data_IF_705582646878
#
_entry.id   IF_705582646878
#
_cell.length_a   1.000
_cell.length_b   1.000
_cell.length_c   1.000
_cell.angle_alpha   90.00
_cell.angle_beta   90.00
_cell.angle_gamma   90.00
#
_symmetry.space_group_name_H-M   'P 1'
#
loop_
_entity.id
_entity.type
_entity.pdbx_description
1 polymer ?
#
# COMPACT_ATOMS: atom_id res chain seq x y z
N UNK A 1 14.67 -2.25 -16.48
CA UNK A 1 15.15 -1.14 -16.14
C UNK A 1 14.33 -0.18 -15.23
N UNK A 2 13.19 0.00 -15.84
CA UNK A 2 11.97 1.62 -15.74
C UNK A 2 10.87 1.18 -14.58
N UNK A 3 11.34 0.07 -14.10
CA UNK A 3 10.32 -0.58 -13.43
C UNK A 3 10.86 -0.59 -11.85
N UNK A 4 12.09 -1.38 -11.62
CA UNK A 4 13.11 -0.81 -10.72
C UNK A 4 13.23 0.17 -9.86
N UNK A 5 12.90 1.22 -11.12
CA UNK A 5 13.58 2.80 -10.62
C UNK A 5 12.23 3.29 -10.23
N UNK A 6 10.97 2.93 -11.10
CA UNK A 6 9.74 3.36 -9.94
C UNK A 6 9.70 2.52 -8.57
N UNK A 7 10.01 1.55 -8.42
CA UNK A 7 9.42 0.88 -7.03
C UNK A 7 10.55 1.17 -6.06
N UNK A 8 11.54 1.69 -6.29
CA UNK A 8 12.79 2.37 -5.33
C UNK A 8 12.07 3.89 -5.23
N UNK A 9 11.63 4.13 -6.42
CA UNK A 9 11.17 5.95 -5.91
C UNK A 9 9.71 6.43 -5.27
N UNK A 10 9.27 4.72 -5.19
CA UNK A 10 7.52 4.59 -4.16
C UNK A 10 7.96 4.49 -2.96
N UNK A 11 9.53 3.25 -2.62
CA UNK A 11 9.94 3.23 -1.31
C UNK A 11 10.21 4.56 -0.59
N UNK A 12 10.82 5.55 -1.36
CA UNK A 12 11.45 6.23 -0.81
C UNK A 12 10.64 7.28 -0.58
N UNK A 13 9.52 7.76 -1.08
CA UNK A 13 8.43 8.64 -1.08
C UNK A 13 7.66 7.93 0.67
N UNK A 14 7.60 6.38 0.50
CA UNK A 14 6.99 6.08 1.54
C UNK A 14 7.90 6.21 2.88
N UNK A 15 9.34 5.97 3.02
CA UNK A 15 10.17 6.16 4.05
C UNK A 15 9.98 7.78 4.27
N UNK A 16 10.09 8.54 3.28
CA UNK A 16 10.30 10.03 3.64
C UNK A 16 8.96 10.33 4.10
N UNK A 17 7.64 9.69 3.88
CA UNK A 17 6.67 10.57 4.40
C UNK A 17 6.42 10.17 6.05
N UNK A 18 6.95 8.69 6.27
CA UNK A 18 7.10 7.82 7.16
C UNK A 18 8.07 8.70 8.35
N UNK A 19 9.04 9.59 7.98
CA UNK A 19 10.09 9.97 8.62
C UNK A 19 10.24 11.21 8.84
N UNK A 20 9.53 12.07 7.94
CA UNK A 20 9.29 13.65 8.44
C UNK A 20 7.36 13.63 8.20
N UNK A 21 6.45 12.72 8.22
CA UNK A 21 5.42 13.35 8.59
C UNK A 21 4.87 12.72 10.13
N UNK A 22 5.45 11.61 10.58
CA UNK A 22 5.11 11.05 11.88
C UNK A 22 5.51 12.01 13.33
N UNK A 23 7.13 12.56 13.19
CA UNK A 23 7.15 13.41 14.14
C UNK A 23 6.75 15.17 13.88
N UNK A 24 5.97 15.35 13.07
CA UNK A 24 5.24 16.89 12.39
C UNK A 24 3.96 16.22 13.21
N UNK A 25 3.39 15.25 13.32
CA UNK A 25 2.26 14.60 13.34
C UNK A 25 2.17 14.35 15.64
N UNK A 26 3.77 14.52 15.86
CA UNK A 26 3.49 14.12 17.13
C UNK A 26 3.72 15.33 17.75
N UNK A 27 4.00 16.45 17.06
CA UNK A 27 4.51 17.50 17.74
C UNK A 27 3.07 18.49 17.78
N UNK A 28 2.74 18.38 16.84
CA UNK A 28 1.19 18.84 16.52
C UNK A 28 0.22 18.35 17.88
N UNK A 29 0.00 17.46 18.03
CA UNK A 29 -0.82 17.01 18.81
C UNK A 29 0.42 16.75 20.43
N UNK A 30 1.26 16.81 20.73
CA UNK A 30 2.06 17.02 21.98
C UNK A 30 2.23 18.22 22.39
N UNK A 31 2.17 19.52 21.25
CA UNK A 31 1.48 21.13 21.52
C UNK A 31 0.59 21.31 22.84
N UNK A 32 -0.23 20.47 22.74
CA UNK A 32 -1.15 21.23 23.61
C UNK A 32 -1.36 20.45 25.15
N UNK A 33 -0.34 19.31 25.33
CA UNK A 33 0.18 18.83 26.24
C UNK A 33 1.04 19.65 27.01
N UNK A 34 2.27 20.21 26.22
CA UNK A 34 3.36 21.02 26.62
C UNK A 34 2.52 22.22 27.07
N UNK A 35 1.95 23.14 26.46
CA UNK A 35 0.74 24.11 27.16
C UNK A 35 0.58 23.84 28.38
N UNK A 36 -0.35 22.41 28.39
CA UNK A 36 -0.91 22.66 29.69
C UNK A 36 -0.20 22.00 30.72
N UNK A 37 1.12 21.15 30.86
CA UNK A 37 2.49 20.91 31.08
C UNK A 37 2.51 22.61 32.17
N UNK A 38 3.25 23.85 31.02
CA UNK A 38 3.88 24.91 31.58
C UNK A 38 3.00 25.58 32.49
N UNK A 39 1.71 25.39 32.15
CA UNK A 39 0.79 26.36 32.73
C UNK A 39 0.32 25.80 34.13
N UNK A 40 0.63 24.33 34.31
CA UNK A 40 0.57 23.93 35.61
C UNK A 40 1.85 24.21 36.47
N UNK A 41 3.32 23.96 35.60
CA UNK A 41 4.07 24.27 36.23
C UNK A 41 4.19 25.89 36.66
N UNK A 42 3.87 26.63 35.65
CA UNK A 42 3.81 28.36 36.12
C UNK A 42 2.64 28.44 37.86
N UNK A 43 1.93 27.41 37.64
CA UNK A 43 0.90 27.68 38.89
C UNK A 43 1.63 27.37 39.97
N UNK A 44 2.49 26.19 39.58
CA UNK A 44 2.92 25.44 41.00
C UNK A 44 4.37 26.22 41.45
N UNK A 45 4.49 27.13 40.54
CA UNK A 45 5.74 28.00 40.94
C UNK A 45 5.38 29.48 41.45
N UNK A 46 4.27 29.61 40.93
CA UNK A 46 3.55 30.85 41.61
C UNK A 46 3.41 30.32 43.15
N UNK A 47 2.76 29.39 43.15
CA UNK A 47 2.12 28.67 44.59
C UNK A 47 3.29 28.60 45.55
N UNK A 48 4.82 28.29 44.98
CA UNK A 48 6.15 27.86 46.06
C UNK A 48 6.38 29.23 46.47
N UNK A 49 6.32 30.12 45.71
CA UNK A 49 6.34 31.30 45.75
C UNK A 49 5.43 32.41 46.86
N UNK A 50 4.20 32.18 46.63
CA UNK A 50 3.38 32.64 47.65
C UNK A 50 3.40 32.07 49.34
N UNK A 51 3.92 30.61 48.88
CA UNK A 51 3.86 29.53 49.91
C UNK A 51 5.18 30.04 51.03
N UNK A 52 5.98 30.96 50.80
CA UNK A 52 7.44 31.55 51.85
C UNK A 52 6.66 31.74 52.89
N UNK A 53 6.03 30.82 53.59
CA UNK A 53 5.07 31.20 55.08
C UNK A 53 6.92 31.81 55.77
N UNK A 54 6.48 32.77 56.79
CA UNK A 54 7.72 33.36 57.39
C UNK A 54 7.35 32.52 58.37
N UNK A 55 8.96 31.99 59.19
CA UNK A 55 8.70 31.00 60.09
C UNK A 55 8.11 31.86 61.27
N UNK A 56 6.76 30.95 61.56
CA UNK A 56 6.40 31.26 63.13
C UNK A 56 6.87 31.59 64.02
N UNK A 57 6.74 33.03 64.50
CA UNK A 57 7.59 33.12 65.97
C UNK A 57 6.48 32.53 66.92
N UNK A 58 7.45 32.32 67.89
CA UNK A 58 6.70 31.41 68.94
C UNK A 58 5.52 32.01 70.25
N UNK A 59 5.25 33.11 69.57
CA UNK A 59 4.08 34.11 70.19
C UNK A 59 2.96 34.37 69.08
N UNK A 60 3.21 33.62 68.44
CA UNK A 60 1.81 33.70 67.11
C UNK A 60 0.59 33.38 67.87
N UNK A 61 -0.63 34.51 67.83
CA UNK A 61 -2.18 33.72 68.19
C UNK A 61 -2.59 32.84 67.57
N UNK A 62 -3.04 32.33 68.19
CA UNK A 62 -3.92 30.92 67.60
C UNK A 62 -5.34 31.12 66.55
N UNK A 63 -5.61 32.50 66.48
CA UNK A 63 -6.34 32.27 65.36
C UNK A 63 -5.42 32.80 63.73
N UNK A 64 -3.88 33.55 64.33
CA UNK A 64 -3.65 33.41 63.47
C UNK A 64 -3.15 32.37 62.44
N UNK A 65 -2.53 31.12 63.11
CA UNK A 65 -2.33 29.91 62.91
C UNK A 65 -3.58 29.39 62.55
N UNK A 66 -4.69 29.62 62.89
CA UNK A 66 -6.03 28.66 62.59
C UNK A 66 -6.07 29.11 60.83
N UNK A 67 -6.46 30.72 60.68
CA UNK A 67 -6.17 30.73 59.45
C UNK A 67 -4.82 30.56 58.01
N UNK A 68 -3.90 30.31 58.90
CA UNK A 68 -2.82 30.07 57.98
C UNK A 68 -3.53 28.71 57.25
N UNK A 69 -3.83 27.50 58.51
CA UNK A 69 -3.77 26.29 58.80
C UNK A 69 -4.97 25.73 57.38
N UNK A 70 -6.26 26.81 57.72
CA UNK A 70 -7.27 26.56 56.77
C UNK A 70 -6.63 26.68 55.38
N UNK A 71 -6.23 28.19 54.97
CA UNK A 71 -5.60 28.47 54.04
C UNK A 71 -5.05 27.63 53.18
N UNK A 72 -4.16 26.97 53.97
CA UNK A 72 -3.37 25.70 53.35
C UNK A 72 -4.19 24.56 52.62
N UNK A 73 -5.44 24.30 53.53
CA UNK A 73 -6.36 22.94 53.69
C UNK A 73 -6.78 23.50 52.06
N UNK A 74 -7.49 24.67 51.97
CA UNK A 74 -8.25 25.07 50.86
C UNK A 74 -7.34 25.14 49.80
N UNK A 75 -6.05 25.28 49.65
CA UNK A 75 -4.76 25.51 48.79
C UNK A 75 -4.97 24.02 48.50
N UNK A 76 -4.70 23.27 49.16
CA UNK A 76 -4.63 21.83 49.17
C UNK A 76 -5.46 20.91 47.69
N UNK A 77 -7.12 20.96 48.76
CA UNK A 77 -8.00 20.88 47.80
C UNK A 77 -8.26 21.47 46.39
N UNK A 78 -7.70 22.56 46.20
CA UNK A 78 -7.91 23.09 44.85
C UNK A 78 -6.58 22.26 44.27
N UNK A 79 -5.41 21.83 44.55
CA UNK A 79 -4.49 21.40 44.28
C UNK A 79 -5.10 19.85 43.33
N UNK A 80 -5.53 19.17 44.13
CA UNK A 80 -6.16 18.23 44.28
C UNK A 80 -6.98 18.02 43.21
N UNK A 81 -8.51 19.08 43.01
CA UNK A 81 -9.20 19.12 42.33
C UNK A 81 -8.33 19.16 40.75
N UNK A 82 -7.55 20.02 40.44
CA UNK A 82 -6.55 20.82 39.37
C UNK A 82 -6.34 19.34 38.79
N UNK A 83 -5.48 18.17 39.41
CA UNK A 83 -4.97 17.31 39.49
C UNK A 83 -6.04 16.37 38.97
N UNK A 84 -6.92 16.05 39.62
CA UNK A 84 -7.86 15.10 39.07
C UNK A 84 -8.19 15.73 37.79
N UNK A 85 -8.68 17.18 37.90
CA UNK A 85 -9.04 17.36 36.24
C UNK A 85 -8.46 17.18 34.99
N UNK A 86 -7.01 17.76 35.35
CA UNK A 86 -6.08 17.20 34.11
C UNK A 86 -6.01 16.14 33.94
N UNK A 87 -5.68 14.85 35.03
CA UNK A 87 -6.03 13.43 34.88
C UNK A 87 -6.98 13.03 33.99
N UNK A 88 -8.17 13.58 34.30
CA UNK A 88 -9.56 13.02 33.71
C UNK A 88 -9.22 13.76 32.00
N UNK A 89 -8.71 14.91 31.72
CA UNK A 89 -8.54 15.33 30.89
C UNK A 89 -7.44 14.54 29.73
N UNK A 90 -5.99 14.47 30.16
CA UNK A 90 -5.41 13.41 29.69
C UNK A 90 -5.58 12.30 29.30
N UNK A 91 -6.40 11.91 30.22
CA UNK A 91 -7.37 10.10 29.58
C UNK A 91 -8.12 10.38 28.25
N UNK A 92 -9.14 11.60 28.32
CA UNK A 92 -9.50 11.51 27.22
C UNK A 92 -9.04 11.85 26.11
N UNK A 93 -8.05 12.76 26.12
CA UNK A 93 -7.17 12.83 25.18
C UNK A 93 -6.14 11.35 24.11
N UNK A 94 -5.94 10.97 25.07
CA UNK A 94 -5.45 9.33 24.89
C UNK A 94 -6.15 8.43 24.28
N UNK A 95 -8.08 8.61 24.99
CA UNK A 95 -8.70 7.99 24.21
C UNK A 95 -9.13 8.46 22.79
N UNK A 96 -8.85 9.46 22.81
CA UNK A 96 -9.10 10.20 21.09
C UNK A 96 -8.34 9.98 20.76
N UNK A 97 -6.81 10.07 20.70
CA UNK A 97 -6.21 9.93 20.06
C UNK A 97 -5.51 8.45 19.33
N UNK A 98 -5.93 7.51 20.59
CA UNK A 98 -5.88 6.14 20.22
C UNK A 98 -7.15 5.49 19.21
N UNK A 99 -8.29 6.33 19.19
CA UNK A 99 -9.37 5.92 18.34
C UNK A 99 -8.67 6.60 17.16
N UNK A 100 -8.35 7.49 16.99
CA UNK A 100 -8.22 8.06 15.77
C UNK A 100 -7.04 7.51 14.99
N UNK A 101 -5.96 7.24 15.81
CA UNK A 101 -4.94 6.24 15.11
C UNK A 101 -5.10 4.72 14.64
N UNK A 102 -6.22 4.44 15.27
CA UNK A 102 -6.52 2.85 15.12
C UNK A 102 -8.01 2.81 13.62
N UNK A 103 -8.13 4.06 13.76
CA UNK A 103 -9.26 4.52 12.34
C UNK A 103 -8.45 4.52 11.17
N UNK A 104 -6.79 5.59 11.22
CA UNK A 104 -6.52 5.92 10.37
C UNK A 104 -5.70 4.75 9.99
N UNK A 105 -5.46 3.61 10.91
CA UNK A 105 -4.37 2.32 10.65
C UNK A 105 -5.20 1.51 9.61
N UNK A 106 -6.63 1.27 9.78
CA UNK A 106 -7.39 0.45 9.62
C UNK A 106 -7.90 1.43 8.07
N UNK A 107 -7.63 2.40 7.79
CA UNK A 107 -8.14 3.20 6.25
C UNK A 107 -6.79 2.58 6.03
N UNK A 108 -5.75 2.85 5.80
CA UNK A 108 -4.04 2.81 5.53
C UNK A 108 -4.06 1.37 4.68
N UNK A 109 -4.57 -0.14 5.81
CA UNK A 109 -4.53 -1.24 5.39
C UNK A 109 -5.57 -1.47 4.38
N UNK A 110 -6.68 -0.60 4.45
CA UNK A 110 -7.53 -1.14 3.69
C UNK A 110 -7.20 -0.62 1.88
N UNK A 111 -6.46 0.84 2.03
CA UNK A 111 -6.01 0.95 1.06
C UNK A 111 -5.20 0.17 0.20
N UNK A 112 -3.63 -0.23 1.14
CA UNK A 112 -2.41 -1.53 0.80
C UNK A 112 -2.96 -2.47 0.38
N UNK A 113 -4.20 -3.08 0.83
CA UNK A 113 -4.71 -3.91 0.54
C UNK A 113 -5.03 -3.69 -1.17
N UNK A 114 -5.95 -2.72 -1.65
CA UNK A 114 -6.44 -2.49 -2.42
C UNK A 114 -5.54 -2.10 -3.92
N UNK A 115 -4.34 -1.39 -3.37
CA UNK A 115 -3.30 -1.49 -4.32
C UNK A 115 -2.58 -2.33 -4.79
N UNK A 116 -2.24 -3.46 -3.64
CA UNK A 116 -1.63 -4.40 -4.27
C UNK A 116 -2.54 -5.57 -4.90
N UNK A 117 -3.41 -5.77 -4.99
CA UNK A 117 -4.67 -6.36 -5.84
C UNK A 117 -4.61 -5.62 -7.25
N UNK A 118 -4.51 -4.14 -6.89
CA UNK A 118 -4.93 -3.65 -8.90
C UNK A 118 -3.46 -3.94 -9.21
N UNK A 119 -2.37 -4.16 -8.25
CA UNK A 119 -1.03 -3.94 -9.11
C UNK A 119 -0.50 -5.50 -9.67
N UNK A 120 -0.92 -6.56 -8.69
CA UNK A 120 -0.80 -8.09 -9.27
C UNK A 120 -2.02 -7.97 -10.66
N UNK A 121 -3.23 -7.29 -10.62
CA UNK A 121 -3.91 -7.39 -11.60
C UNK A 121 -3.68 -6.97 -13.11
N UNK A 122 -2.65 -5.74 -12.60
CA UNK A 122 -1.77 -5.04 -13.70
C UNK A 122 -0.90 -5.93 -14.30
N UNK A 123 0.06 -6.88 -13.03
CA UNK A 123 0.99 -7.42 -13.57
C UNK A 123 0.67 -8.90 -14.54
N UNK A 124 -0.23 -9.18 -13.71
CA UNK A 124 -1.03 -10.54 -14.00
C UNK A 124 -1.29 -10.17 -15.76
N UNK A 125 -1.88 -8.83 -16.14
CA UNK A 125 -2.63 -8.25 -17.23
C UNK A 125 -1.65 -7.96 -18.78
N UNK A 126 -0.08 -7.19 -18.00
CA UNK A 126 1.36 -7.07 -18.37
C UNK A 126 1.63 -8.57 -19.35
N UNK A 127 1.74 -9.06 -17.75
CA UNK A 127 2.50 -10.84 -18.25
C UNK A 127 1.84 -11.65 -19.52
N UNK A 128 0.27 -11.43 -19.10
CA UNK A 128 -0.67 -11.91 -20.34
C UNK A 128 -0.47 -11.28 -22.08
N UNK A 129 -0.12 -10.11 -22.10
CA UNK A 129 0.05 -9.25 -23.43
C UNK A 129 1.52 -9.67 -23.35
N UNK A 130 2.51 -9.43 -22.71
CA UNK A 130 4.16 -10.10 -22.83
C UNK A 130 4.00 -11.26 -23.65
N UNK A 131 3.40 -12.17 -23.14
CA UNK A 131 3.52 -13.89 -23.91
C UNK A 131 2.75 -14.09 -25.54
N UNK A 132 1.61 -13.06 -25.19
CA UNK A 132 1.25 -12.94 -26.78
C UNK A 132 1.90 -12.45 -27.61
N UNK A 133 2.57 -11.25 -27.48
CA UNK A 133 3.40 -10.84 -28.01
C UNK A 133 4.30 -11.58 -28.72
N UNK A 134 5.20 -12.11 -27.62
CA UNK A 134 5.82 -13.22 -28.04
C UNK A 134 5.26 -14.94 -29.30
N UNK A 135 4.25 -15.20 -28.90
CA UNK A 135 3.97 -15.75 -29.98
C UNK A 135 3.45 -15.25 -31.13
N UNK A 136 2.97 -14.16 -30.82
CA UNK A 136 2.81 -13.13 -32.51
C UNK A 136 4.71 -13.47 -32.90
N UNK A 137 5.40 -13.31 -32.40
CA UNK A 137 6.69 -12.94 -32.68
C UNK A 137 7.02 -14.38 -33.48
N UNK A 138 6.60 -15.55 -32.58
CA UNK A 138 7.03 -17.25 -33.10
C UNK A 138 6.28 -17.47 -34.01
N UNK A 139 5.16 -17.06 -34.37
CA UNK A 139 3.99 -17.67 -35.39
C UNK A 139 4.61 -16.79 -36.69
N UNK A 140 5.49 -15.78 -36.57
CA UNK A 140 5.94 -14.55 -37.91
C UNK A 140 7.07 -16.10 -38.47
N UNK A 141 7.94 -16.30 -37.27
CA UNK A 141 9.30 -17.14 -37.81
C UNK A 141 8.58 -18.53 -37.99
N UNK A 142 7.69 -19.42 -37.60
CA UNK A 142 7.01 -20.38 -38.16
C UNK A 142 6.47 -20.11 -39.69
N UNK A 143 6.28 -18.85 -39.94
CA UNK A 143 5.50 -18.73 -41.24
C UNK A 143 7.03 -18.82 -42.25
N UNK A 144 8.27 -18.18 -41.34
CA UNK A 144 9.31 -18.27 -42.64
C UNK A 144 9.98 -19.35 -42.45
N UNK A 145 10.00 -20.45 -41.60
CA UNK A 145 10.39 -21.34 -41.67
C UNK A 145 9.60 -22.10 -42.98
N UNK A 146 8.16 -22.45 -42.65
CA UNK A 146 7.36 -23.28 -43.47
C UNK A 146 7.55 -22.49 -45.15
N UNK A 147 7.58 -21.57 -45.32
CA UNK A 147 7.85 -20.93 -47.02
C UNK A 147 9.25 -21.50 -47.19
N UNK A 148 10.57 -21.42 -46.55
CA UNK A 148 11.29 -21.95 -46.39
C UNK A 148 11.67 -23.42 -46.66
N UNK A 149 10.42 -24.13 -45.96
CA UNK A 149 10.26 -25.60 -46.20
C UNK A 149 11.14 -26.12 -44.94
N UNK A 150 11.28 -25.74 -44.08
CA UNK A 150 12.10 -26.05 -43.31
C UNK A 150 11.56 -26.72 -41.88
N UNK A 151 10.52 -27.79 -42.49
CA UNK A 151 9.54 -27.90 -41.86
C UNK A 151 9.44 -28.64 -40.51
N UNK A 152 11.33 -28.93 -40.17
CA UNK A 152 11.51 -29.47 -38.98
C UNK A 152 11.65 -28.76 -37.78
N UNK A 153 12.33 -27.34 -38.02
CA UNK A 153 12.05 -26.30 -37.12
C UNK A 153 10.44 -25.75 -36.59
N UNK A 154 9.79 -25.91 -37.88
CA UNK A 154 8.66 -25.26 -38.08
C UNK A 154 8.06 -26.14 -37.11
N UNK A 155 8.06 -27.36 -37.16
CA UNK A 155 7.16 -28.16 -36.16
C UNK A 155 7.33 -27.53 -34.86
N UNK A 156 8.85 -27.82 -34.24
CA UNK A 156 9.44 -27.67 -32.91
C UNK A 156 8.85 -26.08 -32.42
N UNK A 157 9.06 -25.03 -33.30
CA UNK A 157 8.60 -23.76 -33.33
C UNK A 157 7.14 -23.49 -32.49
N UNK A 158 5.96 -24.41 -33.46
CA UNK A 158 4.40 -24.34 -33.23
C UNK A 158 4.44 -24.90 -31.72
N UNK A 159 5.12 -26.14 -31.26
CA UNK A 159 5.42 -26.85 -30.24
C UNK A 159 5.97 -25.79 -28.59
N UNK A 160 6.96 -24.96 -29.18
CA UNK A 160 6.74 -23.63 -28.34
C UNK A 160 5.83 -22.67 -28.32
N UNK A 161 5.39 -22.73 -29.22
CA UNK A 161 3.78 -21.47 -29.22
C UNK A 161 3.17 -21.97 -28.38
N UNK A 162 2.27 -23.71 -28.56
CA UNK A 162 1.82 -24.13 -28.28
C UNK A 162 1.93 -23.99 -25.89
N UNK A 163 3.06 -24.17 -25.96
CA UNK A 163 3.67 -24.25 -24.21
C UNK A 163 3.70 -22.67 -23.96
N UNK A 164 3.96 -21.81 -25.28
CA UNK A 164 3.48 -20.72 -24.43
C UNK A 164 1.64 -19.87 -24.47
N UNK A 165 1.04 -20.59 -25.22
CA UNK A 165 -0.55 -20.42 -25.14
C UNK A 165 -1.30 -21.38 -23.71
N UNK A 166 -0.08 -22.35 -23.48
CA UNK A 166 -0.37 -22.92 -21.81
C UNK A 166 -0.81 -21.80 -20.88
N UNK A 167 0.72 -21.00 -20.99
CA UNK A 167 1.38 -20.10 -20.02
C UNK A 167 0.34 -19.09 -20.26
N UNK A 168 0.03 -18.30 -20.95
CA UNK A 168 -0.66 -17.06 -21.38
C UNK A 168 -2.27 -16.99 -20.33
N UNK A 169 -2.60 -18.73 -21.12
CA UNK A 169 -3.94 -18.78 -20.34
C UNK A 169 -3.81 -18.99 -18.85
N UNK A 170 -3.19 -19.04 -18.04
CA UNK A 170 -2.76 -19.04 -16.24
C UNK A 170 -3.07 -17.44 -16.40
N UNK A 171 -2.50 -16.73 -17.22
CA UNK A 171 -2.34 -15.59 -17.00
C UNK A 171 -3.82 -14.69 -17.21
N UNK A 172 -4.32 -15.03 -18.53
CA UNK A 172 -5.87 -14.73 -18.94
C UNK A 172 -6.80 -14.77 -18.06
N UNK A 173 -7.89 -13.45 -18.19
CA UNK A 173 -9.26 -13.54 -18.14
C UNK A 173 -10.24 -14.69 -18.61
N UNK A 174 -11.39 -14.43 -17.66
CA UNK A 174 -11.76 -15.64 -18.27
C UNK A 174 -12.74 -15.43 -20.28
N UNK A 175 -12.65 -14.23 -20.56
CA UNK A 175 -12.81 -14.20 -21.72
C UNK A 175 -11.59 -13.94 -22.54
N UNK A 176 -10.72 -13.46 -22.39
CA UNK A 176 -9.27 -13.59 -22.80
C UNK A 176 -8.95 -15.31 -23.12
N UNK A 177 -9.39 -16.39 -22.14
CA UNK A 177 -9.56 -17.87 -22.09
C UNK A 177 -10.15 -18.67 -23.39
N UNK A 178 -11.01 -18.01 -23.51
CA UNK A 178 -12.07 -18.62 -24.57
C UNK A 178 -11.08 -17.82 -26.14
N UNK A 179 -10.97 -16.97 -26.09
CA UNK A 179 -9.90 -16.61 -27.24
C UNK A 179 -8.61 -17.19 -27.20
N UNK A 180 -8.21 -17.60 -26.08
CA UNK A 180 -7.11 -18.70 -26.42
C UNK A 180 -6.85 -20.15 -26.67
N UNK A 181 -8.46 -20.41 -26.58
CA UNK A 181 -8.90 -21.87 -26.67
C UNK A 181 -8.87 -21.60 -28.13
N UNK A 182 -9.61 -21.02 -28.58
CA UNK A 182 -9.71 -20.81 -29.89
C UNK A 182 -8.30 -20.47 -31.34
N UNK A 183 -7.30 -19.64 -30.78
CA UNK A 183 -6.16 -20.01 -31.12
C UNK A 183 -5.46 -21.44 -31.32
N UNK A 184 -5.70 -22.00 -29.91
CA UNK A 184 -4.82 -23.20 -29.53
C UNK A 184 -5.86 -24.29 -31.17
N UNK A 185 -7.05 -23.79 -30.86
CA UNK A 185 -7.64 -25.12 -32.29
C UNK A 185 -7.20 -24.69 -33.58
N UNK A 186 -7.00 -23.30 -33.91
CA UNK A 186 -6.04 -23.11 -35.32
C UNK A 186 -4.64 -23.62 -35.24
N UNK A 187 -3.96 -23.21 -34.29
CA UNK A 187 -2.57 -23.90 -34.01
C UNK A 187 -2.71 -25.39 -34.36
N UNK A 188 -3.14 -26.43 -33.44
CA UNK A 188 -3.66 -27.32 -33.98
C UNK A 188 -3.63 -28.14 -35.25
N UNK A 189 -4.80 -27.19 -35.85
CA UNK A 189 -5.05 -27.63 -37.06
C UNK A 189 -3.79 -27.78 -38.10
N UNK A 190 -3.43 -26.34 -37.76
CA UNK A 190 -1.95 -26.04 -38.81
C UNK A 190 -0.56 -27.20 -38.42
N UNK A 191 -0.44 -27.73 -37.15
CA UNK A 191 0.29 -28.51 -36.79
C UNK A 191 -0.23 -29.91 -37.59
N UNK A 192 -1.32 -30.45 -37.69
CA UNK A 192 -1.50 -31.54 -38.20
C UNK A 192 -1.50 -31.16 -39.89
N UNK A 193 -1.63 -30.44 -40.42
CA UNK A 193 -1.49 -30.12 -41.64
C UNK A 193 -0.01 -29.93 -42.49
N UNK A 194 0.82 -30.07 -41.53
CA UNK A 194 2.20 -29.43 -41.95
C UNK A 194 3.22 -30.59 -42.60
N UNK A 195 2.44 -31.68 -42.36
CA UNK A 195 3.19 -32.81 -43.24
C UNK A 195 2.27 -33.54 -44.16
N UNK A 196 1.68 -33.58 -43.99
CA UNK A 196 0.39 -33.92 -45.30
C UNK A 196 -0.14 -32.10 -46.28
N UNK A 197 -0.39 -31.04 -46.26
CA UNK A 197 -0.94 -30.08 -46.93
C UNK A 197 -0.35 -28.69 -46.37
N UNK A 198 0.50 -28.34 -47.10
CA UNK A 198 1.84 -26.97 -46.41
C UNK A 198 0.98 -26.30 -46.61
N UNK A 199 0.23 -25.99 -47.75
CA UNK A 199 -0.51 -24.49 -48.12
C UNK A 199 -1.32 -24.44 -47.46
N UNK A 200 -2.33 -25.74 -46.94
CA UNK A 200 -3.43 -25.49 -45.82
C UNK A 200 -3.08 -24.90 -44.19
N UNK A 201 -1.31 -25.71 -44.32
CA UNK A 201 -0.27 -25.46 -42.76
C UNK A 201 -0.60 -24.05 -43.10
N UNK A 202 -0.01 -23.59 -43.97
CA UNK A 202 0.51 -21.47 -44.38
C UNK A 202 -0.90 -20.92 -43.98
N UNK A 203 -1.76 -21.01 -44.67
CA UNK A 203 -3.13 -20.33 -44.60
C UNK A 203 -3.64 -20.52 -42.80
N UNK A 204 -3.75 -21.31 -42.29
CA UNK A 204 -3.65 -21.47 -40.63
C UNK A 204 -2.76 -20.65 -40.05
N UNK A 205 -1.80 -20.67 -40.49
CA UNK A 205 -0.59 -19.61 -39.87
C UNK A 205 -1.39 -18.47 -39.85
N UNK A 206 -1.56 -18.23 -41.23
CA UNK A 206 -2.18 -16.38 -41.39
C UNK A 206 -2.70 -16.33 -40.75
N UNK A 207 -4.23 -16.90 -40.65
CA UNK A 207 -5.25 -17.03 -40.20
C UNK A 207 -4.78 -16.75 -38.60
N UNK A 208 -3.78 -17.60 -37.93
CA UNK A 208 -3.93 -17.63 -36.66
C UNK A 208 -2.73 -15.90 -35.87
N UNK A 209 -2.20 -15.76 -37.20
CA UNK A 209 -1.60 -14.47 -37.00
C UNK A 209 -2.68 -13.12 -36.91
N UNK A 210 -3.48 -13.30 -37.90
CA UNK A 210 -4.72 -12.03 -38.05
C UNK A 210 -5.04 -11.89 -36.99
N UNK A 211 -5.68 -13.34 -36.11
CA UNK A 211 -6.95 -13.24 -35.35
C UNK A 211 -5.83 -13.20 -33.88
N UNK A 212 -4.69 -13.12 -33.69
CA UNK A 212 -4.10 -13.01 -32.53
C UNK A 212 -3.74 -11.16 -32.32
N UNK A 213 -3.55 -10.55 -33.75
CA UNK A 213 -3.39 -9.33 -33.95
C UNK A 213 -4.78 -8.59 -33.90
N UNK A 214 -5.58 -8.91 -34.01
CA UNK A 214 -7.05 -8.66 -33.20
C UNK A 214 -7.31 -8.66 -31.53
N UNK A 215 -6.72 -9.89 -30.67
CA UNK A 215 -6.65 -9.52 -29.78
C UNK A 215 -5.67 -8.62 -28.92
N UNK A 216 -4.45 -8.15 -29.91
CA UNK A 216 -3.62 -7.07 -29.24
C UNK A 216 -4.06 -5.60 -29.65
N UNK A 217 -4.71 -5.69 -30.76
CA UNK A 217 -4.89 -4.52 -30.77
C UNK A 217 -6.31 -3.89 -29.96
N UNK A 218 -7.10 -4.80 -28.67
CA UNK A 218 -7.93 -4.47 -28.20
C UNK A 218 -7.65 -4.52 -27.20
N UNK A 219 -6.37 -4.50 -26.75
CA UNK A 219 -5.84 -4.34 -25.45
C UNK A 219 -5.46 -2.58 -25.04
#
# INVERSE_FOLDING_TARGET
MKTVLVAIIVIAVVLSAGYFGLPVLIEKNTAGLRADLQTVKQKVEKMDEESKIAPLQPTADTQKITKVVNSLASKVTAIDDSFKKGMAATDETIKRQKTATEEALIKQIAATDKIAKDTEAKIHRNMFYALMETIRGNILKVKLELVAKNIGTARNDLELISGTFDKAKTMATEENRKVIDELQGILKKAKGDIDTDLPSAINRIDLLWNEMSKVLLKA
#
